data_IF_129489472273
#
_entry.id   IF_129489472273
#
_cell.length_a   1.000
_cell.length_b   1.000
_cell.length_c   1.000
_cell.angle_alpha   90.00
_cell.angle_beta   90.00
_cell.angle_gamma   90.00
#
_symmetry.space_group_name_H-M   'P 1'
#
loop_
_entity.id
_entity.type
_entity.pdbx_description
1 polymer ?
#
# COMPACT_ATOMS: atom_id res chain seq x y z
N UNK A 1 55.95 -0.33 -30.89
CA UNK A 1 54.66 0.07 -32.20
C UNK A 1 53.64 -0.95 -31.50
N UNK A 2 52.86 0.71 -30.73
CA UNK A 2 51.55 0.07 -30.28
C UNK A 2 50.50 0.27 -31.26
N UNK A 3 49.49 -0.55 -31.15
CA UNK A 3 48.51 -0.78 -32.06
C UNK A 3 47.27 0.43 -31.48
N UNK A 4 46.79 1.16 -31.74
CA UNK A 4 45.76 2.29 -31.40
C UNK A 4 44.26 0.94 -31.44
N UNK A 5 43.98 1.19 -30.41
CA UNK A 5 42.67 0.96 -29.78
C UNK A 5 41.65 2.04 -29.72
N UNK A 6 41.22 2.45 -30.57
CA UNK A 6 39.85 3.55 -30.76
C UNK A 6 38.98 3.12 -29.00
N UNK A 7 39.21 4.12 -28.40
CA UNK A 7 38.29 4.93 -27.50
C UNK A 7 37.37 5.68 -28.14
N UNK A 8 36.05 4.82 -28.35
CA UNK A 8 34.53 5.17 -28.82
C UNK A 8 34.70 5.55 -27.21
N UNK A 9 34.54 7.05 -27.17
CA UNK A 9 34.43 7.66 -25.93
C UNK A 9 32.49 7.77 -26.03
N UNK A 10 32.41 7.09 -25.32
CA UNK A 10 30.54 6.79 -25.20
C UNK A 10 30.48 8.15 -24.56
N UNK A 11 29.49 9.02 -25.60
CA UNK A 11 28.82 10.33 -25.40
C UNK A 11 27.85 10.47 -24.08
N UNK A 12 28.53 10.46 -22.84
CA UNK A 12 27.29 10.61 -21.92
C UNK A 12 26.11 11.88 -22.34
N UNK A 13 25.01 11.39 -23.15
CA UNK A 13 24.11 12.41 -23.39
C UNK A 13 23.46 12.25 -21.90
N UNK A 14 24.07 13.42 -21.51
CA UNK A 14 23.32 14.16 -20.33
C UNK A 14 21.75 14.35 -20.64
N UNK A 15 20.90 13.39 -19.89
CA UNK A 15 19.50 13.91 -19.99
C UNK A 15 18.94 15.06 -19.63
N UNK A 16 18.69 15.86 -21.05
CA UNK A 16 18.05 17.18 -20.39
C UNK A 16 17.38 17.23 -19.42
N UNK A 17 17.19 17.51 -18.66
CA UNK A 17 16.02 17.94 -17.10
C UNK A 17 15.24 18.29 -18.62
N UNK A 18 13.88 17.34 -18.49
CA UNK A 18 12.59 17.49 -18.81
C UNK A 18 11.85 18.83 -17.83
N UNK A 19 12.19 20.15 -18.95
CA UNK A 19 11.61 21.01 -17.83
C UNK A 19 10.09 21.04 -17.68
N UNK A 20 9.09 21.14 -16.77
CA UNK A 20 8.18 21.37 -16.81
C UNK A 20 6.56 20.54 -17.61
N UNK A 21 6.34 19.24 -17.00
CA UNK A 21 5.50 19.05 -16.95
C UNK A 21 4.71 19.65 -15.98
N UNK A 22 3.72 20.18 -16.14
CA UNK A 22 3.12 20.96 -15.16
C UNK A 22 2.39 19.92 -14.16
N UNK A 23 3.08 20.17 -12.50
CA UNK A 23 1.89 19.69 -12.07
C UNK A 23 0.50 19.97 -11.52
N UNK A 24 -0.34 19.32 -12.44
CA UNK A 24 -1.44 19.60 -12.18
C UNK A 24 -1.81 19.40 -11.04
N UNK A 25 -2.56 20.13 -10.12
CA UNK A 25 -2.80 20.63 -9.44
C UNK A 25 -4.40 19.56 -8.94
N UNK A 26 -3.93 18.84 -7.88
CA UNK A 26 -4.85 17.73 -7.90
C UNK A 26 -6.52 18.12 -7.57
N UNK A 27 -6.73 19.58 -7.41
CA UNK A 27 -7.97 20.15 -7.22
C UNK A 27 -8.67 20.74 -8.64
N UNK A 28 -7.86 20.52 -10.13
CA UNK A 28 -8.11 20.63 -11.07
C UNK A 28 -8.57 19.59 -12.08
N UNK A 29 -8.10 18.29 -11.27
CA UNK A 29 -8.58 17.00 -11.94
C UNK A 29 -10.15 16.45 -11.50
N UNK A 30 -10.58 15.83 -12.39
CA UNK A 30 -11.94 15.54 -12.33
C UNK A 30 -12.06 14.42 -11.28
N UNK A 31 -13.38 14.19 -10.79
CA UNK A 31 -13.52 13.78 -9.41
C UNK A 31 -13.59 12.25 -9.59
N UNK A 32 -13.28 11.59 -10.72
CA UNK A 32 -13.31 9.98 -11.18
C UNK A 32 -11.39 9.98 -11.15
N UNK A 33 -10.56 10.99 -11.33
CA UNK A 33 -9.21 10.50 -11.45
C UNK A 33 -8.58 10.62 -9.93
N UNK A 34 -9.06 12.25 -9.17
CA UNK A 34 -8.97 12.38 -7.88
C UNK A 34 -8.93 11.24 -6.99
N UNK A 35 -10.32 10.68 -7.02
CA UNK A 35 -10.60 9.54 -6.21
C UNK A 35 -9.81 8.37 -6.96
N UNK A 36 -9.25 7.79 -7.88
CA UNK A 36 -8.21 6.96 -8.25
C UNK A 36 -6.94 7.48 -7.64
N UNK A 37 -6.49 8.19 -7.78
CA UNK A 37 -5.33 8.85 -6.78
C UNK A 37 -5.15 8.48 -5.40
N UNK A 38 -6.26 8.58 -4.97
CA UNK A 38 -6.39 8.89 -3.49
C UNK A 38 -5.95 6.60 -3.01
N UNK A 39 -7.51 6.50 -4.04
CA UNK A 39 -7.59 5.06 -3.62
C UNK A 39 -6.56 4.01 -4.33
N UNK A 40 -5.60 4.43 -5.20
CA UNK A 40 -4.76 3.37 -5.56
C UNK A 40 -3.21 3.86 -4.37
N UNK A 41 -3.50 4.97 -3.68
CA UNK A 41 -2.04 5.18 -2.49
C UNK A 41 -2.87 4.04 -0.87
N UNK A 42 -3.95 3.74 -1.46
CA UNK A 42 -4.48 2.98 0.00
C UNK A 42 -4.07 1.52 -0.41
N UNK A 43 -4.29 1.59 -1.64
CA UNK A 43 -4.30 0.15 -2.32
C UNK A 43 -3.01 -0.59 -2.43
N UNK A 44 -2.18 0.05 -2.68
CA UNK A 44 -0.42 -0.02 -2.92
C UNK A 44 0.29 -0.02 -0.85
N UNK A 45 -0.79 0.70 -0.09
CA UNK A 45 -0.27 0.20 1.46
C UNK A 45 -0.58 -1.10 1.89
N UNK A 46 -2.27 -1.31 1.55
CA UNK A 46 -2.62 -2.73 1.86
C UNK A 46 -1.58 -3.78 0.73
N UNK A 47 -1.27 -3.70 -0.12
CA UNK A 47 -0.60 -4.70 -1.21
C UNK A 47 0.86 -4.68 0.13
N UNK A 48 1.74 -3.68 0.40
CA UNK A 48 2.93 -4.36 1.36
C UNK A 48 2.85 -4.56 2.62
N UNK A 49 1.65 -4.57 2.93
CA UNK A 49 0.90 -5.68 4.25
C UNK A 49 0.76 -6.93 3.90
N UNK A 50 -0.05 -7.16 2.37
CA UNK A 50 0.33 -8.49 1.96
C UNK A 50 0.74 -9.13 1.81
N UNK A 51 2.24 -8.57 1.10
CA UNK A 51 3.27 -8.90 1.08
C UNK A 51 4.11 -9.76 2.29
N UNK A 52 3.97 -8.25 3.33
CA UNK A 52 4.68 -8.39 4.56
C UNK A 52 4.02 -9.29 5.56
N UNK A 53 2.83 -9.30 5.78
CA UNK A 53 2.23 -10.09 6.67
C UNK A 53 0.93 -10.92 6.27
N UNK A 54 0.08 -10.50 5.13
CA UNK A 54 -1.04 -11.11 4.84
C UNK A 54 -0.98 -12.59 4.56
N UNK A 55 -0.18 -13.66 4.73
CA UNK A 55 -0.09 -14.83 4.52
C UNK A 55 0.62 -15.58 5.82
N UNK A 56 0.19 -15.07 7.49
CA UNK A 56 0.65 -15.12 8.30
C UNK A 56 1.46 -16.95 8.38
N UNK A 57 0.69 -17.89 7.39
CA UNK A 57 1.04 -18.96 7.78
C UNK A 57 2.38 -19.31 7.28
N UNK A 58 3.02 -18.66 5.93
CA UNK A 58 4.75 -18.58 5.84
C UNK A 58 5.44 -18.12 6.82
N UNK A 59 5.00 -17.31 8.21
CA UNK A 59 5.94 -17.18 9.18
C UNK A 59 5.39 -18.02 10.51
N UNK A 60 4.48 -18.15 10.78
CA UNK A 60 3.99 -19.09 11.79
C UNK A 60 3.39 -20.66 11.56
N UNK A 61 3.76 -21.37 12.35
CA UNK A 61 3.30 -23.06 11.62
C UNK A 61 3.08 -23.42 13.33
N UNK A 62 2.05 -24.88 13.15
CA UNK A 62 1.60 -25.22 14.57
C UNK A 62 2.71 -25.66 15.21
N UNK A 63 3.81 -26.30 15.25
CA UNK A 63 5.06 -26.34 15.84
C UNK A 63 5.99 -25.62 14.98
N UNK A 64 7.47 -25.13 15.84
CA UNK A 64 8.33 -25.01 15.17
C UNK A 64 9.70 -25.02 15.93
N UNK A 65 11.48 -25.24 15.47
CA UNK A 65 12.16 -24.79 16.47
C UNK A 65 12.56 -23.43 16.42
N UNK A 66 13.36 -23.07 17.53
CA UNK A 66 14.06 -22.04 18.11
C UNK A 66 14.11 -21.25 16.51
N UNK A 67 14.98 -22.05 15.09
CA UNK A 67 15.95 -21.89 14.14
C UNK A 67 14.57 -21.20 13.46
N UNK A 68 13.23 -22.10 13.11
CA UNK A 68 12.01 -21.31 12.47
C UNK A 68 11.29 -20.11 13.06
N UNK A 69 11.75 -19.96 14.82
CA UNK A 69 10.96 -18.88 15.00
C UNK A 69 12.17 -17.56 14.71
N UNK A 70 13.03 -17.72 14.78
CA UNK A 70 13.76 -16.70 15.01
C UNK A 70 13.59 -16.03 13.11
N UNK A 71 13.68 -16.71 11.72
CA UNK A 71 13.54 -16.94 10.72
C UNK A 71 12.15 -16.39 10.43
N UNK A 72 10.96 -16.70 11.24
CA UNK A 72 9.99 -15.65 11.18
C UNK A 72 10.15 -14.36 11.77
N UNK A 73 10.72 -14.24 12.11
CA UNK A 73 10.97 -13.08 13.41
C UNK A 73 12.03 -11.52 12.29
N UNK A 74 13.04 -12.34 11.58
CA UNK A 74 14.00 -11.44 11.01
C UNK A 74 13.20 -10.91 9.25
N UNK A 75 12.17 -12.29 8.91
CA UNK A 75 11.80 -11.88 7.95
C UNK A 75 10.43 -10.71 8.09
N UNK A 76 10.02 -10.49 9.39
CA UNK A 76 9.31 -9.53 9.65
C UNK A 76 9.71 -8.26 9.93
N UNK A 77 11.66 -8.06 9.58
CA UNK A 77 11.84 -6.68 9.83
C UNK A 77 11.30 -5.56 8.90
N UNK A 78 11.54 -5.89 7.99
CA UNK A 78 11.25 -5.15 6.55
C UNK A 78 9.99 -4.39 7.10
N UNK A 79 9.13 -5.29 7.09
CA UNK A 79 7.42 -4.82 6.90
C UNK A 79 7.48 -3.77 8.74
N UNK A 80 8.05 -4.46 9.50
CA UNK A 80 8.36 -3.41 10.93
C UNK A 80 8.92 -1.81 10.68
N UNK A 81 9.61 -1.94 9.80
CA UNK A 81 10.88 -0.58 9.21
C UNK A 81 9.82 0.37 8.28
N UNK A 82 8.79 -0.53 7.62
CA UNK A 82 7.87 0.57 6.66
C UNK A 82 6.48 1.00 7.23
N UNK A 83 6.16 0.12 8.35
CA UNK A 83 5.21 0.35 8.75
C UNK A 83 4.47 1.79 9.12
N UNK A 84 5.42 2.67 9.77
CA UNK A 84 5.46 4.11 10.15
C UNK A 84 4.88 4.72 8.93
N UNK A 85 6.13 4.31 8.21
CA UNK A 85 5.67 5.16 6.62
C UNK A 85 4.26 4.86 5.77
N UNK A 86 3.59 3.58 5.97
CA UNK A 86 2.73 2.68 5.51
C UNK A 86 1.35 4.08 5.58
N UNK A 87 1.72 3.37 7.33
CA UNK A 87 0.48 4.42 8.07
C UNK A 87 0.68 5.93 7.67
N UNK A 88 1.51 6.84 7.55
CA UNK A 88 1.50 8.48 7.23
C UNK A 88 0.73 8.08 5.67
N UNK A 89 1.45 7.56 5.17
CA UNK A 89 0.65 7.37 3.15
C UNK A 89 -0.45 7.31 3.30
N UNK A 90 -1.18 6.32 3.87
CA UNK A 90 -2.83 5.88 4.31
C UNK A 90 -3.54 7.36 4.69
N UNK A 91 -2.87 8.02 6.03
CA UNK A 91 -3.45 9.44 6.48
C UNK A 91 -3.08 10.20 5.31
N UNK A 92 -2.09 10.90 4.42
CA UNK A 92 -2.14 11.87 3.25
C UNK A 92 -3.40 11.24 2.07
N UNK A 93 -3.50 10.11 2.04
CA UNK A 93 -4.81 9.60 0.88
C UNK A 93 -5.82 9.74 1.95
N UNK A 94 -5.48 9.30 2.90
CA UNK A 94 -7.21 10.20 3.32
C UNK A 94 -7.43 11.32 3.62
N UNK A 95 -6.68 11.94 3.72
CA UNK A 95 -6.32 13.78 4.16
C UNK A 95 -6.75 14.57 2.65
N UNK A 96 -6.39 13.79 1.27
CA UNK A 96 -6.48 13.66 0.03
C UNK A 96 -7.78 13.66 -0.21
N UNK A 97 -8.76 12.21 0.48
CA UNK A 97 -9.89 11.92 0.21
C UNK A 97 -10.86 13.22 0.84
N UNK A 98 -10.43 13.73 1.75
CA UNK A 98 -11.25 14.65 2.38
C UNK A 98 -11.55 16.27 1.84
N UNK A 99 -10.36 16.29 0.33
CA UNK A 99 -10.52 17.53 -0.62
C UNK A 99 -10.58 17.35 -1.56
N UNK A 100 -10.94 15.90 -1.91
CA UNK A 100 -12.05 15.35 -3.48
C UNK A 100 -13.27 16.32 -3.52
N UNK A 101 -13.25 16.70 -4.84
CA UNK A 101 -14.94 17.21 -5.16
C UNK A 101 -15.61 16.29 -4.53
N UNK A 102 -16.60 17.23 -4.82
CA UNK A 102 -18.00 16.75 -3.61
C UNK A 102 -17.60 15.65 -2.82
N UNK A 103 -16.85 15.32 -1.69
CA UNK A 103 -16.29 15.17 -0.73
C UNK A 103 -17.81 15.33 0.41
N UNK A 104 -18.38 16.21 0.42
CA UNK A 104 -19.81 16.42 1.23
C UNK A 104 -20.66 15.36 0.48
N UNK A 105 -21.13 15.31 0.13
CA UNK A 105 -21.69 14.27 -1.08
C UNK A 105 -21.94 13.05 -0.39
N UNK A 106 -20.58 12.58 0.19
CA UNK A 106 -20.36 11.06 0.68
C UNK A 106 -19.22 11.45 2.04
N UNK A 107 -19.72 12.17 2.52
CA UNK A 107 -19.15 12.57 3.91
C UNK A 107 -18.73 11.10 5.61
N UNK A 108 -19.77 10.47 5.20
CA UNK A 108 -20.47 9.18 5.82
C UNK A 108 -19.28 8.22 5.57
N UNK A 109 -19.66 8.16 4.06
CA UNK A 109 -18.69 6.93 3.63
C UNK A 109 -16.93 6.90 3.76
N UNK A 110 -16.80 8.76 3.38
CA UNK A 110 -15.39 8.52 4.12
C UNK A 110 -15.02 8.31 5.46
N UNK A 111 -15.65 8.95 6.41
CA UNK A 111 -15.34 8.76 7.58
C UNK A 111 -15.96 7.21 8.24
N UNK A 112 -16.41 6.37 7.48
CA UNK A 112 -16.94 4.68 7.58
C UNK A 112 -15.51 4.53 6.54
N UNK A 113 -14.46 4.73 5.38
CA UNK A 113 -13.49 4.07 5.55
C UNK A 113 -12.25 4.55 6.38
N UNK A 114 -11.94 5.56 6.55
CA UNK A 114 -11.41 6.39 7.58
C UNK A 114 -11.44 5.10 8.68
N UNK A 115 -12.66 5.28 9.39
CA UNK A 115 -12.91 4.48 10.74
C UNK A 115 -12.23 2.73 10.15
N UNK A 116 -12.44 2.15 9.06
CA UNK A 116 -12.34 0.78 8.27
C UNK A 116 -10.58 0.90 8.35
N UNK A 117 -10.05 1.59 7.89
CA UNK A 117 -8.56 1.70 7.75
C UNK A 117 -7.96 1.71 9.02
N UNK A 118 -8.41 2.46 10.04
CA UNK A 118 -8.10 2.51 11.47
C UNK A 118 -8.44 0.73 12.27
N UNK A 119 -9.33 0.57 11.83
CA UNK A 119 -9.38 -0.99 12.46
C UNK A 119 -8.52 -1.92 11.87
N UNK A 120 -8.50 -1.73 10.36
CA UNK A 120 -7.25 -2.88 9.26
C UNK A 120 -5.46 -2.58 10.00
N UNK A 121 -5.35 -1.28 10.17
CA UNK A 121 -3.74 -1.12 10.59
C UNK A 121 -3.64 -1.52 12.22
N UNK A 122 -4.57 -1.95 13.10
CA UNK A 122 -4.98 -2.33 14.48
C UNK A 122 -4.73 -3.58 14.28
N UNK A 123 -5.72 -4.46 13.25
CA UNK A 123 -5.66 -5.67 13.04
C UNK A 123 -3.92 -6.32 12.68
N UNK A 124 -3.57 -5.49 11.63
CA UNK A 124 -1.91 -5.53 11.26
C UNK A 124 -0.88 -5.59 12.42
N UNK A 125 -1.23 -4.72 13.26
CA UNK A 125 -0.43 -4.45 14.13
C UNK A 125 -0.21 -5.60 14.91
N UNK A 126 -1.63 -6.26 15.45
CA UNK A 126 -1.75 -6.94 16.39
C UNK A 126 -0.82 -8.56 15.42
N UNK A 127 -1.02 -8.81 14.20
CA UNK A 127 -0.39 -9.71 13.42
C UNK A 127 1.21 -9.80 13.77
N UNK A 128 1.81 -8.33 13.44
CA UNK A 128 2.77 -8.47 13.30
C UNK A 128 3.80 -8.41 15.02
N UNK A 129 2.80 -8.12 15.87
CA UNK A 129 2.93 -8.23 17.38
C UNK A 129 3.28 -9.86 17.74
N UNK A 130 2.31 -10.48 17.58
CA UNK A 130 1.99 -11.99 17.84
C UNK A 130 3.53 -12.92 16.71
N UNK A 131 3.92 -12.57 15.63
CA UNK A 131 4.43 -13.44 14.41
C UNK A 131 6.39 -12.75 15.93
N UNK A 132 6.36 -11.56 15.81
CA UNK A 132 8.03 -11.28 16.74
C UNK A 132 7.83 -12.00 17.64
N UNK A 133 6.48 -12.00 18.32
CA UNK A 133 6.90 -12.99 19.73
C UNK A 133 6.49 -14.60 19.51
N UNK A 134 6.70 -15.04 18.54
CA UNK A 134 6.82 -16.57 18.75
C UNK A 134 7.58 -17.09 18.71
N UNK A 135 7.39 -18.18 19.82
CA UNK A 135 8.60 -18.95 20.18
C UNK A 135 8.03 -21.06 19.64
N UNK A 136 8.78 -21.64 20.35
CA UNK A 136 8.31 -23.04 19.95
C UNK A 136 7.13 -23.73 20.76
N UNK A 137 7.21 -22.79 22.34
CA UNK A 137 6.48 -23.28 23.19
C UNK A 137 4.98 -22.47 22.81
N UNK A 138 4.90 -21.54 21.69
CA UNK A 138 3.64 -20.59 22.04
C UNK A 138 3.13 -20.73 20.59
N UNK A 139 3.91 -21.58 19.57
CA UNK A 139 3.53 -21.47 18.58
C UNK A 139 2.13 -22.14 17.85
N UNK A 140 1.72 -23.24 18.55
CA UNK A 140 0.17 -23.58 18.00
C UNK A 140 -0.64 -22.66 18.45
N UNK A 141 -0.65 -21.66 19.69
CA UNK A 141 -1.57 -20.49 20.32
C UNK A 141 -1.15 -19.68 19.57
N UNK A 142 -0.22 -19.01 18.93
CA UNK A 142 -0.25 -18.21 18.50
C UNK A 142 -0.54 -18.08 16.54
N UNK A 143 -0.20 -19.26 16.11
CA UNK A 143 -0.92 -19.98 14.87
C UNK A 143 -2.33 -19.19 15.04
N UNK A 144 -3.49 -20.12 16.10
CA UNK A 144 -4.62 -19.88 15.78
C UNK A 144 -5.26 -18.36 15.88
N UNK A 145 -4.14 -17.69 16.65
CA UNK A 145 -5.02 -16.08 17.05
C UNK A 145 -4.39 -15.36 15.35
N UNK A 146 -3.77 -15.72 14.65
CA UNK A 146 -3.33 -15.54 13.28
C UNK A 146 -4.15 -15.70 12.37
N UNK A 147 -4.76 -16.92 12.53
CA UNK A 147 -5.81 -17.32 11.52
C UNK A 147 -6.92 -16.69 11.34
N UNK A 148 -7.40 -16.41 13.08
CA UNK A 148 -8.65 -15.54 13.71
C UNK A 148 -8.36 -14.03 12.81
N UNK A 149 -6.82 -13.20 13.21
CA UNK A 149 -6.52 -12.11 12.67
C UNK A 149 -6.33 -11.80 10.86
N UNK A 150 -6.39 -12.93 10.70
CA UNK A 150 -6.19 -12.81 8.79
C UNK A 150 -7.71 -12.77 8.45
N UNK A 151 -8.38 -13.41 9.06
CA UNK A 151 -10.03 -13.26 8.76
C UNK A 151 -10.47 -11.48 8.30
N UNK A 152 -10.20 -11.15 9.96
CA UNK A 152 -10.61 -9.58 10.63
C UNK A 152 -10.02 -8.99 8.94
N UNK A 153 -8.54 -9.15 8.91
CA UNK A 153 -7.80 -8.55 8.51
C UNK A 153 -8.51 -8.54 6.54
N UNK A 154 -8.48 -9.86 6.22
CA UNK A 154 -8.91 -9.66 5.02
C UNK A 154 -10.55 -8.93 4.86
N UNK A 155 -11.14 -8.83 5.76
CA UNK A 155 -12.27 -8.53 5.68
C UNK A 155 -12.47 -6.62 5.55
N UNK A 156 -11.69 -6.29 6.44
CA UNK A 156 -11.51 -5.12 6.32
C UNK A 156 -10.83 -4.36 5.16
N UNK A 157 -9.72 -5.10 4.21
CA UNK A 157 -9.25 -5.12 3.06
C UNK A 157 -10.60 -4.88 2.29
N UNK A 158 -11.19 -6.08 1.83
CA UNK A 158 -12.53 -5.60 0.93
C UNK A 158 -13.58 -4.96 1.35
N UNK A 159 -13.68 -4.75 2.76
CA UNK A 159 -14.78 -3.78 3.02
C UNK A 159 -14.15 -1.68 2.49
N UNK A 160 -12.79 -2.14 2.29
CA UNK A 160 -12.20 -0.64 1.90
C UNK A 160 -12.70 -0.37 0.39
N UNK A 161 -12.95 -1.71 -0.56
CA UNK A 161 -12.96 -0.94 -1.32
C UNK A 161 -14.99 -0.80 -2.15
N UNK A 162 -15.14 -1.82 -1.09
CA UNK A 162 -16.99 -1.67 -1.03
C UNK A 162 -17.51 0.26 -0.73
N UNK A 163 -16.89 0.66 0.14
CA UNK A 163 -16.74 1.77 0.55
C UNK A 163 -16.27 3.02 -0.51
N UNK A 164 -14.80 2.50 -0.98
CA UNK A 164 -14.90 3.26 -1.95
C UNK A 164 -15.71 3.54 -3.20
N UNK A 165 -16.06 2.67 -3.74
CA UNK A 165 -16.93 2.08 -4.80
C UNK A 165 -18.43 3.48 -4.06
N UNK A 166 -18.95 2.97 -3.20
CA UNK A 166 -19.82 3.62 -2.48
C UNK A 166 -19.42 5.29 -2.99
N UNK A 167 -18.58 5.63 -2.05
CA UNK A 167 -18.10 6.76 -2.58
C UNK A 167 -17.95 7.96 -4.03
N UNK A 168 -17.12 7.14 -5.12
CA UNK A 168 -17.39 6.74 -6.38
C UNK A 168 -18.57 7.37 -6.86
N UNK A 169 -19.43 6.58 -6.28
CA UNK A 169 -21.36 6.51 -6.76
C UNK A 169 -21.90 7.96 -6.40
N UNK A 170 -21.58 7.87 -5.21
CA UNK A 170 -22.00 9.13 -3.95
C UNK A 170 -21.40 10.54 -4.89
N UNK A 171 -20.42 10.47 -5.18
CA UNK A 171 -19.69 11.53 -5.32
C UNK A 171 -20.07 11.67 -7.03
N UNK A 172 -20.93 11.10 -7.66
CA UNK A 172 -21.15 11.04 -9.24
C UNK A 172 -20.28 11.23 -10.40
N UNK A 173 -19.17 10.58 -9.79
CA UNK A 173 -18.06 10.02 -10.52
C UNK A 173 -18.23 8.87 -11.47
N UNK A 174 -17.84 9.12 -12.43
CA UNK A 174 -17.91 7.93 -13.74
C UNK A 174 -17.01 6.87 -13.44
N UNK A 175 -17.90 5.93 -13.04
CA UNK A 175 -17.25 4.75 -12.77
C UNK A 175 -16.31 4.37 -13.12
N UNK A 176 -16.55 4.12 -14.65
CA UNK A 176 -15.64 3.04 -15.69
C UNK A 176 -14.63 3.97 -15.69
N UNK A 177 -14.19 5.37 -16.12
CA UNK A 177 -13.06 6.34 -16.08
C UNK A 177 -12.15 5.77 -14.46
N UNK A 178 -13.26 6.27 -13.47
CA UNK A 178 -12.45 5.82 -12.45
C UNK A 178 -11.47 4.73 -12.29
N UNK A 179 -12.76 3.20 -12.44
CA UNK A 179 -11.98 2.20 -12.82
C UNK A 179 -10.57 1.91 -13.90
N UNK A 180 -10.76 2.94 -14.93
CA UNK A 180 -9.36 2.71 -15.90
C UNK A 180 -8.35 3.51 -15.29
N UNK A 181 -8.65 4.73 -14.07
CA UNK A 181 -7.42 5.35 -13.88
C UNK A 181 -6.57 4.99 -12.92
N UNK A 182 -7.40 3.84 -12.02
CA UNK A 182 -7.41 3.27 -10.64
C UNK A 182 -6.15 2.36 -11.26
N UNK A 183 -6.60 1.20 -12.55
CA UNK A 183 -6.13 0.58 -13.27
C UNK A 183 -4.78 0.77 -14.22
N UNK A 184 -4.21 2.01 -14.64
CA UNK A 184 -3.70 2.62 -14.90
C UNK A 184 -2.32 3.13 -14.06
N UNK A 185 -2.92 3.50 -12.83
CA UNK A 185 -2.07 4.06 -11.37
C UNK A 185 -1.46 2.63 -10.74
N UNK A 186 -2.48 1.19 -10.93
CA UNK A 186 -1.50 0.32 -9.80
C UNK A 186 -0.74 -0.64 -10.85
N UNK A 187 -0.83 -0.52 -12.17
CA UNK A 187 0.13 -1.00 -13.44
C UNK A 187 1.30 -0.60 -12.70
N UNK A 188 2.32 -1.59 -12.01
CA UNK A 188 3.64 -1.68 -12.13
C UNK A 188 4.53 -1.26 -13.45
N UNK A 189 5.11 -0.32 -13.86
CA UNK A 189 6.43 -0.31 -15.06
C UNK A 189 7.00 -1.21 -14.48
N UNK A 190 7.71 -2.14 -15.10
CA UNK A 190 8.74 -2.61 -14.84
C UNK A 190 10.00 -2.29 -15.09
N UNK A 191 10.59 -2.15 -13.41
CA UNK A 191 12.32 -1.48 -13.21
C UNK A 191 11.36 0.47 -12.62
N UNK A 192 9.92 0.88 -12.49
CA UNK A 192 10.19 2.24 -11.58
C UNK A 192 10.23 1.52 -10.04
N UNK A 193 11.78 2.12 -9.50
CA UNK A 193 11.76 2.83 -8.13
C UNK A 193 10.56 3.48 -8.14
N UNK A 194 9.62 2.84 -6.57
CA UNK A 194 8.81 3.76 -6.12
C UNK A 194 8.70 5.09 -5.82
N UNK A 195 8.02 5.95 -6.62
CA UNK A 195 8.51 7.51 -6.57
C UNK A 195 8.13 7.69 -5.22
N UNK A 196 8.81 7.45 -4.01
CA UNK A 196 8.98 8.32 -2.84
C UNK A 196 9.14 9.94 -3.38
N UNK A 197 8.70 10.66 -3.65
CA UNK A 197 8.50 11.96 -4.68
C UNK A 197 7.30 12.39 -5.11
N UNK A 198 6.12 12.44 -3.81
CA UNK A 198 5.55 13.48 -3.90
C UNK A 198 5.17 13.61 -2.20
N UNK A 199 5.79 14.34 -1.46
CA UNK A 199 5.22 16.03 -1.29
C UNK A 199 6.55 16.64 -0.43
#
# INVERSE_FOLDING_TARGET
>A
MFADCDQKTVKQTAAKPMSSKKKQDFQALASDRQLAIVFSSMIQVSEAFDYGIGNPEYFVQISMTEEEADIAKENLESIKLENKSLKKQNSEAVALLQKTRNQDMSRIEIQQLTENRAVFFETADSMIKLIGQVTPKNAKKTRQQLDQLKKQYTQYSAESVKIMNSIVKKQKADKASFERHLEALLQKQPGQQVRSELY
#
